data_IF_098117211143
#
_entry.id   IF_098117211143
#
_cell.length_a   1.000
_cell.length_b   1.000
_cell.length_c   1.000
_cell.angle_alpha   90.00
_cell.angle_beta   90.00
_cell.angle_gamma   90.00
#
_symmetry.space_group_name_H-M   'P 1'
#
loop_
_entity.id
_entity.type
_entity.pdbx_description
1 polymer ?
#
# COMPACT_ATOMS: atom_id res chain seq x y z
N UNK A 1 4.77 -64.76 2.82
CA UNK A 1 3.99 -64.08 1.12
C UNK A 1 2.35 -63.72 1.59
N UNK A 2 2.12 -62.35 2.43
CA UNK A 2 0.83 -61.91 2.91
C UNK A 2 0.35 -60.49 2.36
N UNK A 3 -0.48 -60.61 1.19
CA UNK A 3 -1.08 -59.55 0.78
C UNK A 3 -1.71 -58.42 2.05
N UNK A 4 -1.51 -57.14 1.94
CA UNK A 4 -2.59 -56.28 2.95
C UNK A 4 -3.20 -55.47 2.32
N UNK A 5 -4.09 -55.63 1.64
CA UNK A 5 -5.71 -54.50 1.20
C UNK A 5 -5.63 -53.45 1.54
N UNK A 6 -5.88 -52.87 0.45
CA UNK A 6 -6.45 -51.39 -0.03
C UNK A 6 -7.30 -50.67 0.51
N UNK A 7 -6.64 -49.61 1.32
CA UNK A 7 -7.53 -48.82 2.30
C UNK A 7 -8.66 -47.62 1.10
N UNK A 8 -9.87 -47.58 1.12
CA UNK A 8 -10.65 -47.18 0.25
C UNK A 8 -10.95 -46.02 1.20
N UNK A 9 -10.63 -44.67 0.65
CA UNK A 9 -11.59 -43.53 1.31
C UNK A 9 -11.63 -42.59 -0.02
N UNK A 10 -12.61 -41.62 -0.19
CA UNK A 10 -13.65 -41.06 -0.87
C UNK A 10 -13.60 -39.65 -1.52
N UNK A 11 -14.67 -40.13 -3.04
CA UNK A 11 -15.40 -38.58 -3.17
C UNK A 11 -14.77 -37.52 -3.24
N UNK A 12 -14.01 -37.32 -4.50
CA UNK A 12 -12.99 -35.69 -5.02
C UNK A 12 -14.61 -34.85 -5.36
N UNK A 13 -15.00 -33.46 -5.07
CA UNK A 13 -15.55 -32.57 -5.56
C UNK A 13 -15.37 -32.24 -6.65
N UNK A 14 -16.22 -32.28 -7.66
CA UNK A 14 -16.23 -31.18 -8.79
C UNK A 14 -16.12 -29.43 -8.68
N UNK A 15 -15.91 -28.33 -9.45
CA UNK A 15 -15.50 -28.76 -10.31
C UNK A 15 -14.63 -27.59 -11.50
N UNK A 16 -13.90 -28.33 -12.59
CA UNK A 16 -13.14 -27.69 -13.13
C UNK A 16 -14.23 -26.40 -14.69
N UNK A 17 -14.42 -25.54 -13.63
CA UNK A 17 -14.84 -24.62 -14.86
C UNK A 17 -14.10 -23.36 -14.96
N UNK A 18 -13.16 -23.31 -16.32
CA UNK A 18 -12.12 -22.86 -16.80
C UNK A 18 -13.32 -21.01 -16.54
N UNK A 19 -12.89 -20.44 -15.61
CA UNK A 19 -12.94 -19.29 -15.56
C UNK A 19 -11.71 -18.24 -15.74
N UNK A 20 -11.27 -17.82 -16.62
CA UNK A 20 -9.98 -16.75 -17.17
C UNK A 20 -9.89 -15.83 -15.96
N UNK A 21 -8.65 -15.36 -15.83
CA UNK A 21 -8.16 -14.70 -15.18
C UNK A 21 -8.85 -12.92 -16.04
N UNK A 22 -10.09 -12.28 -15.32
CA UNK A 22 -10.30 -10.95 -15.93
C UNK A 22 -9.15 -10.11 -15.66
N UNK A 23 -8.38 -9.59 -16.88
CA UNK A 23 -7.44 -8.73 -16.71
C UNK A 23 -7.84 -7.74 -15.87
N UNK A 24 -7.86 -7.57 -14.55
CA UNK A 24 -8.28 -6.10 -13.99
C UNK A 24 -6.89 -5.67 -13.54
N UNK A 25 -5.69 -5.45 -14.78
CA UNK A 25 -4.40 -4.97 -14.15
C UNK A 25 -4.63 -3.65 -15.13
N UNK A 26 -5.03 -2.65 -14.41
CA UNK A 26 -5.09 -1.03 -14.87
C UNK A 26 -5.01 -0.29 -13.93
N UNK A 27 -5.32 -0.75 -12.77
CA UNK A 27 -5.76 0.81 -11.78
C UNK A 27 -5.15 0.49 -10.54
N UNK A 28 -4.08 -1.34 -10.16
CA UNK A 28 -3.09 -1.34 -9.32
C UNK A 28 -1.60 -0.67 -9.78
N UNK A 29 -1.72 -1.06 -10.62
CA UNK A 29 0.01 -0.46 -11.40
C UNK A 29 -0.48 0.99 -11.42
N UNK A 30 -1.54 2.06 -11.21
CA UNK A 30 -1.08 3.22 -11.38
C UNK A 30 -1.00 3.60 -9.87
N UNK A 31 -2.02 3.30 -8.33
CA UNK A 31 -1.55 3.20 -7.09
C UNK A 31 -0.20 2.85 -6.78
N UNK A 32 0.17 2.17 -7.08
CA UNK A 32 1.75 1.47 -7.29
C UNK A 32 2.91 2.53 -7.58
N UNK A 33 2.46 2.66 -8.91
CA UNK A 33 3.66 3.61 -9.09
C UNK A 33 3.51 4.93 -8.76
N UNK A 34 1.79 6.32 -8.69
CA UNK A 34 1.99 6.91 -7.51
C UNK A 34 2.54 6.86 -6.58
N UNK A 35 2.43 5.90 -5.41
CA UNK A 35 2.91 5.81 -4.01
C UNK A 35 4.52 6.09 -4.53
N UNK A 36 4.88 4.92 -5.26
CA UNK A 36 6.54 5.09 -5.29
C UNK A 36 7.15 6.31 -5.77
N UNK A 37 6.66 7.17 -6.81
CA UNK A 37 6.85 8.98 -7.16
C UNK A 37 6.43 9.54 -5.80
N UNK A 38 5.41 9.84 -5.11
CA UNK A 38 5.56 10.33 -3.64
C UNK A 38 6.58 10.32 -2.73
N UNK A 39 6.64 8.93 -2.48
CA UNK A 39 7.82 8.30 -1.78
C UNK A 39 9.01 8.91 -2.27
N UNK A 40 9.37 9.28 -3.32
CA UNK A 40 10.56 9.76 -3.83
C UNK A 40 10.55 11.15 -3.75
N UNK A 41 9.57 12.17 -3.57
CA UNK A 41 9.56 13.21 -3.36
C UNK A 41 10.45 13.79 -1.64
N UNK A 42 9.62 12.64 -1.05
CA UNK A 42 10.03 12.38 0.62
C UNK A 42 11.30 12.43 1.05
N UNK A 43 12.04 13.10 1.95
CA UNK A 43 13.12 12.85 2.56
C UNK A 43 13.18 11.66 3.52
N UNK A 44 14.15 10.86 3.45
CA UNK A 44 14.75 9.68 4.43
C UNK A 44 13.76 9.52 5.65
N UNK A 45 14.03 10.75 6.47
CA UNK A 45 13.50 11.15 7.50
C UNK A 45 12.03 10.94 7.60
N UNK A 46 11.61 11.93 6.64
CA UNK A 46 10.19 11.76 6.28
C UNK A 46 9.19 10.70 6.24
N UNK A 47 10.08 9.52 5.36
CA UNK A 47 9.35 8.11 5.00
C UNK A 47 9.32 7.19 6.60
N UNK A 48 10.43 7.55 7.15
CA UNK A 48 10.10 6.94 8.07
C UNK A 48 9.60 7.27 9.51
N UNK A 49 9.64 8.67 9.79
CA UNK A 49 8.48 9.30 10.57
C UNK A 49 7.23 8.61 10.15
N UNK A 50 6.57 8.83 8.67
CA UNK A 50 4.99 8.93 8.14
C UNK A 50 5.20 7.28 8.19
N UNK A 51 6.03 6.07 8.24
CA UNK A 51 5.60 4.69 8.43
C UNK A 51 5.57 4.55 10.15
N UNK A 52 6.79 5.28 10.83
CA UNK A 52 5.97 4.71 12.53
C UNK A 52 5.02 5.22 12.74
N UNK A 53 4.92 6.84 12.35
CA UNK A 53 3.06 6.94 12.52
C UNK A 53 2.08 6.42 12.00
N UNK A 54 1.94 5.84 10.94
CA UNK A 54 0.97 5.33 9.81
C UNK A 54 0.79 3.59 9.96
N UNK A 55 2.17 3.21 9.62
CA UNK A 55 2.66 1.71 9.71
C UNK A 55 2.13 1.50 11.23
N UNK A 56 2.90 2.14 12.16
CA UNK A 56 2.52 1.16 13.54
C UNK A 56 1.86 1.65 14.63
N UNK A 57 1.45 3.08 13.69
CA UNK A 57 0.17 4.01 14.58
C UNK A 57 0.88 4.40 15.74
N UNK A 58 2.33 4.38 15.99
CA UNK A 58 2.85 5.37 17.17
C UNK A 58 2.19 6.89 17.46
N UNK A 59 2.24 7.41 18.40
CA UNK A 59 2.18 8.78 18.80
C UNK A 59 3.19 9.36 18.48
N UNK A 60 2.88 10.96 18.22
CA UNK A 60 3.98 11.65 17.48
C UNK A 60 5.58 12.19 18.54
N UNK A 61 4.89 12.02 19.35
CA UNK A 61 6.00 11.61 21.19
C UNK A 61 6.46 10.25 20.68
N UNK A 62 6.42 9.34 20.47
CA UNK A 62 6.88 8.50 20.37
C UNK A 62 7.72 8.06 18.85
N UNK A 63 7.25 8.59 17.94
CA UNK A 63 7.89 8.82 17.10
C UNK A 63 9.11 8.93 16.90
N UNK A 64 9.38 10.97 17.98
CA UNK A 64 10.03 11.49 18.57
C UNK A 64 11.27 10.64 19.70
N UNK A 65 10.57 10.00 20.10
CA UNK A 65 11.63 8.83 20.93
C UNK A 65 12.18 7.73 20.91
N UNK A 66 11.32 6.93 19.06
CA UNK A 66 12.04 6.29 18.62
C UNK A 66 13.18 6.55 17.61
N UNK A 67 13.06 7.90 16.89
CA UNK A 67 14.08 8.39 16.08
C UNK A 67 14.97 9.04 16.66
N UNK A 68 15.09 9.17 18.06
CA UNK A 68 16.35 10.17 19.45
C UNK A 68 15.89 11.43 18.26
N UNK A 69 14.97 12.14 18.49
CA UNK A 69 15.22 13.56 17.48
C UNK A 69 13.79 14.52 18.99
N UNK A 70 14.28 15.71 18.51
CA UNK A 70 13.88 16.72 19.56
C UNK A 70 12.23 16.69 19.17
N UNK A 71 11.13 16.51 19.93
CA UNK A 71 9.68 16.81 19.78
C UNK A 71 9.43 17.74 18.07
N UNK A 72 9.56 18.93 18.75
CA UNK A 72 9.00 19.87 17.82
C UNK A 72 10.14 20.02 16.45
N UNK A 73 11.54 18.73 16.24
CA UNK A 73 11.71 18.77 15.44
C UNK A 73 10.70 17.48 14.49
N UNK A 74 10.64 16.65 15.02
CA UNK A 74 9.86 15.42 14.52
C UNK A 74 8.15 16.03 14.23
N UNK A 75 7.49 17.24 14.85
CA UNK A 75 6.25 17.30 14.60
C UNK A 75 6.25 18.46 13.26
N UNK A 76 7.66 19.12 12.83
CA UNK A 76 8.10 19.75 11.86
C UNK A 76 7.97 18.57 10.61
N UNK A 77 8.81 17.48 11.02
CA UNK A 77 9.23 16.33 9.79
C UNK A 77 7.76 15.64 9.38
N UNK A 78 6.61 15.38 10.65
CA UNK A 78 5.30 14.91 10.25
C UNK A 78 4.50 16.05 9.49
N UNK A 79 4.51 17.21 9.71
CA UNK A 79 4.10 18.09 9.07
C UNK A 79 4.02 18.56 7.66
N UNK A 80 5.31 18.25 7.82
CA UNK A 80 5.89 18.30 6.10
C UNK A 80 5.32 17.68 5.00
N UNK A 81 5.83 16.34 5.90
CA UNK A 81 5.49 14.41 5.26
C UNK A 81 3.92 14.76 5.06
N UNK A 82 2.77 15.03 6.05
CA UNK A 82 1.57 15.19 5.35
C UNK A 82 0.96 16.16 4.47
N UNK A 83 1.98 17.64 4.64
CA UNK A 83 1.82 18.01 3.16
C UNK A 83 1.60 17.89 2.07
N UNK A 84 2.57 16.82 2.37
CA UNK A 84 3.39 16.53 0.75
C UNK A 84 2.54 15.40 0.17
N UNK A 85 1.82 14.68 0.83
CA UNK A 85 0.96 13.44 0.89
C UNK A 85 -0.25 14.23 0.47
N UNK A 86 -0.49 15.43 1.04
CA UNK A 86 -1.90 16.16 0.50
C UNK A 86 -2.58 16.57 -0.69
N UNK A 87 -0.88 17.36 -0.95
CA UNK A 87 -0.64 18.13 -1.88
C UNK A 87 -0.57 17.28 -3.23
N UNK A 88 0.45 15.77 -2.98
CA UNK A 88 0.46 14.83 -3.98
C UNK A 88 -1.21 14.13 -4.33
N UNK A 89 -2.18 13.89 -3.00
CA UNK A 89 -3.28 12.89 -3.60
C UNK A 89 -4.20 14.19 -3.84
N UNK A 90 -4.23 15.90 -4.06
CA UNK A 90 -4.96 16.07 -4.89
C UNK A 90 -4.62 16.59 -6.06
N UNK A 91 -3.19 16.69 -6.15
CA UNK A 91 -2.42 16.44 -7.42
C UNK A 91 -3.41 15.03 -8.82
N UNK A 92 -3.11 14.04 -7.88
CA UNK A 92 -3.61 12.82 -8.62
C UNK A 92 -5.23 12.66 -8.36
N UNK A 93 -5.90 13.07 -7.85
CA UNK A 93 -7.36 13.34 -8.21
C UNK A 93 -7.67 14.24 -9.23
N UNK A 94 -7.11 15.69 -8.97
CA UNK A 94 -7.37 16.28 -10.32
C UNK A 94 -6.77 15.55 -11.36
N UNK A 95 -5.92 15.16 -12.04
CA UNK A 95 -5.80 14.52 -13.11
C UNK A 95 -6.23 13.29 -13.46
N UNK A 96 -7.00 12.72 -12.67
CA UNK A 96 -8.09 11.69 -12.53
C UNK A 96 -9.30 12.15 -13.69
N UNK A 97 -9.49 13.53 -12.75
CA UNK A 97 -11.06 14.02 -13.88
C UNK A 97 -10.38 14.38 -15.10
N UNK A 98 -9.46 15.36 -14.71
CA UNK A 98 -9.31 15.89 -16.39
C UNK A 98 -8.89 14.53 -17.60
N UNK A 99 -8.13 13.26 -17.09
CA UNK A 99 -8.25 11.75 -17.67
C UNK A 99 -9.41 11.68 -17.64
N UNK A 100 -10.37 11.67 -17.13
CA UNK A 100 -12.07 11.27 -17.46
C UNK A 100 -12.89 12.07 -18.42
N UNK A 101 -12.65 13.15 -18.33
CA UNK A 101 -13.20 14.44 -19.24
C UNK A 101 -12.64 15.14 -20.24
N UNK A 102 -11.41 14.37 -20.88
CA UNK A 102 -10.72 14.09 -21.88
C UNK A 102 -11.20 12.89 -22.84
N UNK A 103 -11.85 11.96 -22.53
CA UNK A 103 -12.61 10.42 -23.14
C UNK A 103 -13.65 10.81 -23.62
N UNK A 104 -14.61 12.02 -23.12
CA UNK A 104 -15.80 12.29 -23.58
C UNK A 104 -15.31 12.95 -25.07
#
# INVERSE_FOLDING_TARGET
MTEVQTLEAPSARRPSASKAPRTTKSTANLGEGFAARVLSVLSEHQRIALRLRHGEGLSPEQVAARMKLPQGVTDRLLADAERTLQAARRAFVEALVENAASRD
#
